data_IF_577953048567
#
_entry.id   IF_577953048567
#
_cell.length_a   1.000
_cell.length_b   1.000
_cell.length_c   1.000
_cell.angle_alpha   90.00
_cell.angle_beta   90.00
_cell.angle_gamma   90.00
#
_symmetry.space_group_name_H-M   'P 1'
#
loop_
_entity.id
_entity.type
_entity.pdbx_description
1 polymer ?
#
# COMPACT_ATOMS: atom_id res chain seq x y z
N UNK A 1 -39.72 -16.95 69.33
CA UNK A 1 -40.63 -15.65 69.65
C UNK A 1 -40.96 -14.78 68.23
N UNK A 2 -41.63 -15.20 68.20
CA UNK A 2 -42.96 -13.46 67.35
C UNK A 2 -41.42 -13.41 65.74
N UNK A 3 -42.36 -13.92 64.86
CA UNK A 3 -43.35 -13.02 64.15
C UNK A 3 -43.03 -11.82 64.05
N UNK A 4 -43.10 -11.89 61.92
CA UNK A 4 -44.47 -11.91 61.39
C UNK A 4 -43.72 -11.39 59.84
N UNK A 5 -44.84 -12.25 59.06
CA UNK A 5 -45.06 -11.82 57.82
C UNK A 5 -45.05 -11.10 56.85
N UNK A 6 -44.88 -10.05 55.78
CA UNK A 6 -46.06 -9.67 55.26
C UNK A 6 -45.81 -10.46 53.40
N UNK A 7 -46.62 -10.84 53.02
CA UNK A 7 -46.80 -11.30 51.44
C UNK A 7 -47.08 -9.42 50.85
N UNK A 8 -46.78 -9.59 49.53
CA UNK A 8 -47.58 -8.75 48.49
C UNK A 8 -46.86 -9.47 47.32
N UNK A 9 -47.95 -9.21 46.66
CA UNK A 9 -48.01 -10.42 45.21
C UNK A 9 -48.16 -8.83 44.13
N UNK A 10 -47.20 -8.84 43.15
CA UNK A 10 -47.30 -7.86 41.90
C UNK A 10 -46.65 -8.61 41.22
N UNK A 11 -47.96 -8.91 39.87
CA UNK A 11 -47.82 -9.04 39.13
C UNK A 11 -46.82 -8.36 37.99
N UNK A 12 -45.67 -9.03 37.06
CA UNK A 12 -44.67 -8.40 36.36
C UNK A 12 -44.74 -9.03 34.87
N UNK A 13 -45.61 -8.22 33.88
CA UNK A 13 -45.27 -8.68 32.23
C UNK A 13 -43.95 -8.78 32.24
N UNK A 14 -44.29 -10.09 31.06
CA UNK A 14 -42.85 -9.99 29.90
C UNK A 14 -41.83 -9.30 29.63
N UNK A 15 -41.15 -8.69 29.67
CA UNK A 15 -40.39 -7.41 28.42
C UNK A 15 -40.20 -7.90 27.42
N UNK A 16 -40.69 -8.10 26.33
CA UNK A 16 -39.81 -8.23 25.16
C UNK A 16 -39.22 -7.60 24.71
N UNK A 17 -37.89 -8.08 24.14
CA UNK A 17 -36.93 -7.36 23.45
C UNK A 17 -37.68 -6.87 21.88
N UNK A 18 -37.76 -5.41 22.03
CA UNK A 18 -37.90 -4.62 20.58
C UNK A 18 -36.53 -3.75 20.33
N UNK A 19 -36.10 -5.56 19.11
CA UNK A 19 -34.82 -5.06 17.62
C UNK A 19 -35.75 -3.28 17.44
N UNK A 20 -34.78 -2.58 17.96
CA UNK A 20 -34.67 -1.02 17.29
C UNK A 20 -33.76 -1.42 15.95
N UNK A 21 -34.41 -1.65 14.97
CA UNK A 21 -33.49 -1.19 13.42
C UNK A 21 -33.81 0.05 13.48
N UNK A 22 -32.22 0.88 13.82
CA UNK A 22 -32.12 1.80 13.35
C UNK A 22 -31.78 2.04 11.49
N UNK A 23 -33.07 2.27 10.59
CA UNK A 23 -32.64 3.13 9.45
C UNK A 23 -32.53 4.73 9.79
N UNK A 24 -30.60 4.62 9.46
CA UNK A 24 -30.83 5.99 9.24
C UNK A 24 -31.01 6.73 7.86
N UNK A 25 -32.31 7.34 7.68
CA UNK A 25 -32.52 8.02 6.62
C UNK A 25 -31.71 9.08 6.47
N UNK A 26 -31.01 9.23 5.75
CA UNK A 26 -30.23 10.74 5.26
C UNK A 26 -30.92 11.08 4.72
N UNK A 27 -32.11 12.01 4.90
CA UNK A 27 -32.88 13.14 4.46
C UNK A 27 -32.02 14.22 3.63
N UNK A 28 -31.27 14.02 2.55
CA UNK A 28 -30.81 15.30 1.29
C UNK A 28 -31.91 16.05 1.13
N UNK A 29 -31.60 17.67 2.09
CA UNK A 29 -32.60 18.92 1.40
C UNK A 29 -31.47 19.19 0.51
N UNK A 30 -32.09 19.22 -0.65
CA UNK A 30 -31.87 19.97 -2.26
C UNK A 30 -32.38 20.83 -2.18
N UNK A 31 -31.16 22.32 -1.81
CA UNK A 31 -31.88 23.43 -2.68
C UNK A 31 -31.20 23.72 -4.24
N UNK A 32 -32.63 23.40 -4.59
CA UNK A 32 -32.97 23.92 -6.32
C UNK A 32 -31.88 24.78 -6.09
N UNK A 33 -30.98 25.00 -7.76
CA UNK A 33 -30.90 25.99 -8.49
C UNK A 33 -30.94 25.53 -9.63
N UNK A 34 -31.44 25.26 -10.77
CA UNK A 34 -31.77 24.96 -11.99
C UNK A 34 -30.16 25.72 -12.89
N UNK A 35 -29.72 24.46 -13.62
CA UNK A 35 -29.28 24.84 -15.08
C UNK A 35 -28.75 23.53 -15.53
N UNK A 36 -29.57 23.07 -16.36
CA UNK A 36 -29.20 21.88 -17.42
C UNK A 36 -27.65 21.13 -16.81
N UNK A 37 -27.95 20.23 -16.67
CA UNK A 37 -26.70 18.89 -16.53
C UNK A 37 -27.56 17.48 -16.62
N UNK A 38 -26.90 16.74 -17.73
CA UNK A 38 -27.26 15.65 -18.91
C UNK A 38 -27.56 14.72 -17.96
N UNK A 39 -28.51 13.94 -17.23
CA UNK A 39 -28.83 13.38 -15.99
C UNK A 39 -28.91 12.07 -16.29
N UNK A 40 -27.94 11.36 -17.16
CA UNK A 40 -28.05 9.82 -16.85
C UNK A 40 -26.70 9.24 -16.72
N UNK A 41 -26.00 10.08 -17.37
CA UNK A 41 -24.52 9.52 -16.89
C UNK A 41 -23.66 8.84 -15.63
N UNK A 42 -24.14 10.07 -14.35
CA UNK A 42 -23.20 10.33 -12.88
C UNK A 42 -23.90 9.10 -11.91
N UNK A 43 -25.41 8.75 -12.21
CA UNK A 43 -26.24 8.09 -11.41
C UNK A 43 -25.31 6.36 -11.86
N UNK A 44 -25.16 6.22 -12.65
CA UNK A 44 -24.99 4.57 -13.16
C UNK A 44 -23.22 4.78 -13.11
N UNK A 45 -22.64 5.78 -13.09
CA UNK A 45 -21.37 5.46 -12.52
C UNK A 45 -21.17 5.78 -11.77
N UNK A 46 -21.61 5.74 -10.89
CA UNK A 46 -21.46 6.54 -8.99
C UNK A 46 -21.81 4.81 -8.41
N UNK A 47 -23.36 4.20 -8.85
CA UNK A 47 -23.48 2.86 -8.58
C UNK A 47 -22.54 1.88 -9.12
N UNK A 48 -21.49 1.82 -10.37
CA UNK A 48 -20.74 1.19 -10.90
C UNK A 48 -19.39 1.26 -10.02
N UNK A 49 -19.03 2.68 -9.62
CA UNK A 49 -17.79 2.76 -8.32
C UNK A 49 -18.26 2.77 -7.03
N UNK A 50 -19.80 2.57 -6.56
CA UNK A 50 -20.06 1.90 -5.35
C UNK A 50 -20.26 0.37 -5.39
N UNK A 51 -20.32 -0.31 -6.61
CA UNK A 51 -20.54 -1.96 -6.76
C UNK A 51 -18.85 -2.46 -6.65
N UNK A 52 -18.11 -1.66 -7.70
CA UNK A 52 -16.87 -1.71 -7.21
C UNK A 52 -16.13 -1.53 -6.61
N UNK A 53 -16.60 -0.45 -5.44
CA UNK A 53 -15.82 -0.56 -4.66
C UNK A 53 -16.39 -1.55 -3.35
N UNK A 54 -17.57 -2.20 -3.20
CA UNK A 54 -17.95 -3.31 -2.70
C UNK A 54 -16.96 -4.63 -2.87
N UNK A 55 -16.85 -4.51 -4.27
CA UNK A 55 -15.70 -6.14 -4.91
C UNK A 55 -14.55 -5.88 -4.58
N UNK A 56 -13.91 -4.82 -4.36
CA UNK A 56 -12.74 -4.79 -3.69
C UNK A 56 -12.87 -5.17 -2.25
N UNK A 57 -13.18 -4.98 -1.29
CA UNK A 57 -13.53 -5.01 0.17
C UNK A 57 -13.79 -6.91 0.05
N UNK A 58 -14.24 -7.48 -1.21
CA UNK A 58 -13.93 -8.72 -0.81
C UNK A 58 -12.71 -9.62 -2.00
N UNK A 59 -12.07 -8.91 -2.49
CA UNK A 59 -11.26 -10.11 -2.93
C UNK A 59 -10.52 -10.75 -1.91
N UNK A 60 -10.39 -12.02 -1.74
CA UNK A 60 -9.29 -13.02 -0.55
C UNK A 60 -7.75 -12.59 -1.01
N UNK A 61 -7.28 -12.90 -0.06
CA UNK A 61 -5.74 -12.90 -0.13
C UNK A 61 -5.29 -13.64 -1.00
N UNK A 62 -5.57 -14.52 -1.55
CA UNK A 62 -5.39 -15.47 -2.57
C UNK A 62 -5.64 -14.87 -4.09
N UNK A 63 -6.75 -14.38 -3.89
CA UNK A 63 -6.74 -13.46 -5.35
C UNK A 63 -5.68 -12.12 -5.64
N UNK A 64 -5.65 -11.76 -4.48
CA UNK A 64 -4.68 -10.31 -4.32
C UNK A 64 -3.16 -10.68 -4.58
N UNK A 65 -2.64 -12.48 -4.19
CA UNK A 65 -1.45 -12.70 -4.73
C UNK A 65 -0.99 -12.63 -5.90
N UNK A 66 -2.45 -13.69 -6.60
CA UNK A 66 -2.69 -14.05 -7.78
C UNK A 66 -2.42 -12.60 -8.78
N UNK A 67 -2.78 -11.78 -8.90
CA UNK A 67 -2.81 -10.35 -9.72
C UNK A 67 -1.94 -9.82 -9.25
N UNK A 68 -1.46 -9.86 -8.54
CA UNK A 68 0.14 -9.31 -7.78
C UNK A 68 1.33 -10.31 -8.85
N UNK A 69 1.23 -11.68 -9.24
CA UNK A 69 1.84 -12.58 -9.47
C UNK A 69 1.86 -12.15 -10.94
N UNK A 70 0.72 -11.94 -11.59
CA UNK A 70 0.34 -11.91 -13.17
C UNK A 70 0.67 -9.94 -13.35
N UNK A 71 0.57 -9.44 -12.63
CA UNK A 71 0.89 -8.15 -12.21
C UNK A 71 2.82 -7.53 -12.94
N UNK A 72 3.42 -8.63 -11.71
CA UNK A 72 4.80 -8.54 -12.01
C UNK A 72 5.44 -9.37 -13.21
N UNK A 73 4.69 -10.08 -13.57
CA UNK A 73 5.45 -11.17 -14.55
C UNK A 73 4.99 -10.24 -15.88
N UNK A 74 3.57 -9.74 -16.01
CA UNK A 74 3.54 -8.26 -17.24
C UNK A 74 4.40 -7.47 -17.04
N UNK A 75 4.73 -6.71 -16.20
CA UNK A 75 5.57 -5.64 -15.83
C UNK A 75 7.31 -6.23 -16.31
N UNK A 76 7.50 -7.14 -15.90
CA UNK A 76 8.83 -7.99 -16.45
C UNK A 76 8.94 -8.42 -17.62
N UNK A 77 7.92 -8.94 -18.22
CA UNK A 77 8.08 -9.08 -19.96
C UNK A 77 7.88 -7.67 -20.47
N UNK A 78 6.80 -6.81 -20.05
CA UNK A 78 7.36 -5.32 -20.69
C UNK A 78 8.49 -4.42 -20.19
N UNK A 79 9.47 -4.71 -19.72
CA UNK A 79 10.45 -4.20 -19.20
C UNK A 79 11.62 -4.39 -19.67
N UNK A 80 13.14 -4.22 -19.62
CA UNK A 80 13.94 -5.00 -19.71
C UNK A 80 14.84 -4.68 -18.67
N UNK A 81 14.81 -6.40 -18.08
CA UNK A 81 15.38 -6.92 -17.00
C UNK A 81 16.63 -6.57 -16.99
N UNK A 82 17.69 -6.51 -16.27
CA UNK A 82 19.13 -6.54 -16.44
C UNK A 82 18.99 -7.76 -16.19
N UNK A 83 20.66 -8.45 -17.23
CA UNK A 83 20.79 -9.78 -16.41
C UNK A 83 21.29 -9.68 -15.32
N UNK A 84 21.10 -11.21 -14.59
CA UNK A 84 21.83 -11.51 -13.35
C UNK A 84 23.25 -11.35 -13.44
N UNK A 85 23.78 -11.37 -14.43
CA UNK A 85 25.57 -11.23 -14.19
C UNK A 85 25.93 -9.66 -14.80
N UNK A 86 24.57 -8.94 -15.01
CA UNK A 86 25.17 -7.38 -15.27
C UNK A 86 25.55 -6.97 -13.88
N UNK A 87 26.21 -6.28 -14.36
CA UNK A 87 26.64 -4.78 -13.12
C UNK A 87 25.93 -4.40 -12.13
N UNK A 88 24.52 -3.67 -12.94
CA UNK A 88 23.30 -3.87 -11.70
C UNK A 88 22.91 -4.71 -11.18
N UNK A 89 22.22 -5.72 -11.87
CA UNK A 89 21.80 -6.68 -10.79
C UNK A 89 22.74 -7.46 -9.86
N UNK A 90 24.16 -7.31 -10.06
CA UNK A 90 25.26 -7.68 -8.74
C UNK A 90 24.95 -6.67 -7.99
N UNK A 91 25.33 -5.48 -8.15
CA UNK A 91 25.01 -4.12 -6.85
C UNK A 91 23.87 -4.52 -6.57
N UNK A 92 22.36 -4.53 -6.95
CA UNK A 92 21.43 -5.23 -6.43
C UNK A 92 21.54 -6.28 -5.24
N UNK A 93 21.95 -7.31 -5.79
CA UNK A 93 22.45 -8.76 -5.12
C UNK A 93 23.46 -7.79 -3.82
N UNK A 94 23.93 -7.29 -4.01
CA UNK A 94 25.07 -7.15 -3.04
C UNK A 94 24.61 -5.85 -1.87
N UNK A 95 23.45 -5.19 -2.24
CA UNK A 95 22.79 -4.20 -1.77
C UNK A 95 21.24 -4.90 -0.53
N UNK A 96 21.15 -6.30 -1.46
CA UNK A 96 19.92 -6.81 -0.38
C UNK A 96 20.62 -8.25 0.18
N UNK A 97 21.67 -8.11 0.49
CA UNK A 97 22.39 -9.28 1.27
C UNK A 97 22.37 -9.00 2.47
N UNK A 98 21.80 -9.63 3.28
CA UNK A 98 22.04 -9.30 4.77
C UNK A 98 20.02 -8.53 5.46
N UNK A 99 19.54 -8.27 4.52
CA UNK A 99 17.87 -8.10 4.46
C UNK A 99 17.30 -9.29 4.82
N UNK A 100 16.09 -9.09 4.82
CA UNK A 100 15.32 -10.19 4.91
C UNK A 100 14.61 -10.74 3.81
N UNK A 101 14.98 -11.96 3.52
CA UNK A 101 14.47 -12.77 2.13
C UNK A 101 12.47 -13.02 2.18
N UNK A 102 12.35 -12.99 3.53
CA UNK A 102 10.92 -12.94 3.51
C UNK A 102 10.35 -12.17 4.45
N UNK A 103 9.20 -10.98 4.45
CA UNK A 103 8.39 -10.66 5.13
C UNK A 103 6.84 -11.12 4.67
N UNK A 104 6.42 -11.09 6.24
CA UNK A 104 4.88 -11.50 6.35
C UNK A 104 4.85 -12.62 5.83
N UNK A 105 5.27 -13.82 5.49
CA UNK A 105 5.10 -14.90 4.59
C UNK A 105 5.31 -14.74 3.27
N UNK A 106 5.85 -13.83 2.87
CA UNK A 106 6.24 -13.52 1.43
C UNK A 106 7.48 -13.57 1.10
N UNK A 107 8.03 -14.37 0.25
CA UNK A 107 9.72 -14.09 -0.22
C UNK A 107 9.40 -13.03 -1.16
N UNK A 108 10.82 -12.32 -0.76
CA UNK A 108 11.00 -11.08 -2.17
C UNK A 108 12.16 -11.87 -2.92
N UNK A 109 11.47 -11.10 -4.09
CA UNK A 109 12.49 -10.96 -5.18
C UNK A 109 12.36 -10.15 -5.82
N UNK A 110 14.35 -9.76 -6.07
CA UNK A 110 14.83 -8.57 -6.78
C UNK A 110 15.20 -8.48 -8.01
N UNK A 111 14.68 -7.63 -8.96
CA UNK A 111 15.30 -7.20 -10.15
C UNK A 111 15.33 -6.06 -10.53
N UNK A 112 16.45 -5.68 -11.69
CA UNK A 112 16.43 -4.25 -12.15
C UNK A 112 16.26 -3.98 -13.03
N UNK A 113 15.51 -3.01 -13.34
CA UNK A 113 14.56 -2.90 -14.76
C UNK A 113 15.86 -1.81 -15.36
N UNK A 114 16.33 -2.39 -16.58
CA UNK A 114 17.32 -1.38 -16.90
C UNK A 114 16.58 -0.14 -17.82
N UNK A 115 15.97 1.16 -17.42
CA UNK A 115 15.37 2.27 -17.61
C UNK A 115 16.29 3.37 -17.13
N UNK A 116 16.21 4.60 -18.02
CA UNK A 116 16.69 5.78 -17.18
C UNK A 116 15.69 6.72 -16.10
N UNK A 117 14.42 6.06 -16.21
CA UNK A 117 13.58 6.49 -15.20
C UNK A 117 14.38 6.22 -13.20
N UNK A 118 13.48 7.66 -12.74
CA UNK A 118 13.99 7.20 -11.56
C UNK A 118 12.75 6.51 -10.53
N UNK A 119 12.59 5.11 -10.42
CA UNK A 119 12.00 4.46 -10.02
C UNK A 119 12.15 3.27 -9.13
N UNK A 120 11.90 3.13 -7.95
CA UNK A 120 11.44 1.61 -7.17
C UNK A 120 9.96 1.16 -7.06
N UNK A 121 9.90 0.25 -6.75
CA UNK A 121 8.69 -0.30 -6.59
C UNK A 121 8.13 -1.77 -5.39
N UNK A 122 7.09 -1.63 -5.11
CA UNK A 122 7.02 -3.32 -4.67
C UNK A 122 5.52 -3.79 -4.95
N UNK A 123 5.55 -5.08 -5.05
CA UNK A 123 4.20 -5.76 -5.04
C UNK A 123 4.05 -6.70 -3.86
N UNK A 124 2.37 -6.99 -3.48
CA UNK A 124 2.49 -7.91 -2.33
C UNK A 124 2.77 -9.08 -2.59
N UNK A 125 2.87 -9.55 -3.64
CA UNK A 125 3.81 -10.98 -3.81
C UNK A 125 5.50 -11.19 -3.38
N UNK A 126 6.08 -9.62 -3.03
CA UNK A 126 7.52 -9.82 -2.61
C UNK A 126 8.06 -9.31 -3.69
N UNK A 127 7.20 -8.89 -5.10
CA UNK A 127 8.45 -8.67 -6.20
C UNK A 127 8.17 -6.99 -5.85
N UNK A 128 10.11 -7.11 -6.21
CA UNK A 128 11.14 -6.17 -5.50
C UNK A 128 11.28 -5.40 -6.89
N UNK A 129 11.03 -4.56 -7.83
CA UNK A 129 11.67 -3.86 -8.71
C UNK A 129 12.35 -2.49 -8.66
N UNK A 130 13.94 -2.49 -8.95
CA UNK A 130 14.32 -0.81 -8.55
C UNK A 130 15.11 -0.88 -10.48
N UNK A 131 14.73 0.59 -10.55
CA UNK A 131 15.08 1.36 -11.85
C UNK A 131 16.70 1.39 -12.19
N UNK A 132 17.48 1.05 -12.92
CA UNK A 132 18.94 1.62 -13.04
C UNK A 132 19.12 3.27 -12.56
N UNK A 133 18.10 3.83 -12.90
CA UNK A 133 18.03 5.33 -13.55
C UNK A 133 17.68 5.72 -11.48
N UNK A 134 17.17 5.19 -10.98
CA UNK A 134 17.80 5.23 -9.45
C UNK A 134 18.82 4.85 -8.83
N UNK A 135 19.40 3.79 -9.48
CA UNK A 135 20.24 3.50 -8.98
C UNK A 135 21.97 4.12 -9.27
N UNK A 136 21.65 4.72 -10.34
CA UNK A 136 22.45 5.89 -10.91
C UNK A 136 22.74 7.05 -9.81
N UNK A 137 21.53 7.29 -9.59
CA UNK A 137 21.31 8.99 -8.91
C UNK A 137 21.67 8.38 -7.22
N UNK A 138 21.76 7.37 -6.57
CA UNK A 138 22.02 6.94 -4.86
C UNK A 138 23.37 5.86 -5.07
N UNK A 139 23.83 6.12 -4.12
CA UNK A 139 24.41 5.40 -3.18
C UNK A 139 24.07 4.12 -2.63
N UNK A 140 25.06 3.23 -2.28
CA UNK A 140 24.37 2.03 -1.45
C UNK A 140 23.43 2.27 -0.35
N UNK A 141 24.13 3.25 0.85
CA UNK A 141 23.34 2.93 1.71
C UNK A 141 21.94 3.88 1.58
N UNK A 142 21.78 4.98 0.60
CA UNK A 142 20.67 5.51 0.13
C UNK A 142 19.48 4.50 -0.31
N UNK A 143 19.74 3.58 -1.93
CA UNK A 143 19.52 2.48 -1.90
C UNK A 143 18.74 1.31 -1.14
N UNK A 144 19.65 1.26 -0.17
CA UNK A 144 19.29 0.13 1.01
C UNK A 144 17.78 1.21 1.64
N UNK A 145 18.14 2.32 2.10
CA UNK A 145 16.80 3.13 2.78
C UNK A 145 15.64 2.50 1.51
N UNK A 146 15.91 2.87 0.36
CA UNK A 146 14.42 2.93 -0.77
C UNK A 146 14.29 1.55 -0.53
N UNK A 147 14.82 0.55 -0.71
CA UNK A 147 14.17 -0.69 -0.81
C UNK A 147 13.50 -1.35 0.39
N UNK A 148 14.20 -0.88 1.57
CA UNK A 148 13.44 -0.67 3.07
C UNK A 148 12.64 -0.45 2.79
N UNK A 149 12.00 1.15 2.23
CA UNK A 149 10.84 1.50 2.94
C UNK A 149 9.70 0.62 1.58
N UNK A 150 10.18 0.11 0.36
CA UNK A 150 9.17 -0.48 -0.25
C UNK A 150 9.18 -1.56 0.14
N UNK A 151 9.89 -2.69 0.87
CA UNK A 151 9.68 -4.01 1.87
C UNK A 151 8.90 -3.46 2.68
N UNK A 152 8.52 -1.85 3.38
CA UNK A 152 7.67 -1.68 4.55
C UNK A 152 6.13 -2.17 3.89
N UNK A 153 5.61 -1.09 2.72
CA UNK A 153 4.54 -1.13 2.02
C UNK A 153 4.28 -2.46 1.44
N UNK A 154 5.25 -3.28 1.10
CA UNK A 154 4.51 -5.19 1.13
C UNK A 154 4.20 -5.58 2.74
N UNK A 155 4.87 -5.04 3.56
CA UNK A 155 4.64 -5.98 5.13
C UNK A 155 3.88 -5.03 6.04
N UNK A 156 3.58 -4.25 5.64
CA UNK A 156 2.35 -3.06 6.40
C UNK A 156 0.93 -3.27 5.77
N UNK A 157 1.18 -4.20 4.48
CA UNK A 157 0.17 -4.46 3.63
C UNK A 157 -0.52 -3.21 2.70
N UNK A 158 0.07 -2.12 2.47
CA UNK A 158 -0.01 -1.06 1.99
C UNK A 158 -0.47 -1.02 0.47
N UNK A 159 0.85 -2.04 -0.04
CA UNK A 159 0.94 -2.78 -1.61
C UNK A 159 -0.69 -3.63 -1.54
N UNK A 160 -1.21 -4.29 -0.76
CA UNK A 160 -2.16 -4.98 -1.12
C UNK A 160 -3.38 -4.07 -0.99
N UNK A 161 -3.02 -3.30 0.17
CA UNK A 161 -4.54 -2.16 -0.64
C UNK A 161 -4.64 -1.49 -1.52
N UNK A 162 -3.45 -1.11 -1.83
CA UNK A 162 -3.27 -0.22 -3.19
C UNK A 162 -3.86 -0.72 -4.25
N UNK A 163 -3.53 -2.33 -4.82
CA UNK A 163 -4.18 -3.67 -5.27
C UNK A 163 -5.47 -3.49 -5.55
N UNK A 164 -5.85 -3.93 -4.25
CA UNK A 164 -7.47 -3.76 -3.87
C UNK A 164 -8.11 -2.92 -4.34
N UNK A 165 -7.99 -1.14 -4.35
CA UNK A 165 -8.15 -0.02 -4.81
C UNK A 165 -8.34 0.31 -6.27
N UNK A 166 -7.25 -0.15 -7.08
CA UNK A 166 -6.80 -0.27 -8.34
C UNK A 166 -7.73 -1.32 -9.00
N UNK A 167 -7.90 -2.51 -8.32
CA UNK A 167 -9.00 -3.35 -8.89
C UNK A 167 -10.44 -3.03 -8.55
N UNK A 168 -10.48 -2.32 -8.01
CA UNK A 168 -11.67 -1.79 -7.83
C UNK A 168 -12.24 -0.59 -8.72
N UNK A 169 -11.19 0.39 -8.95
CA UNK A 169 -11.18 1.42 -10.20
C UNK A 169 -11.23 1.24 -11.18
N UNK A 170 -10.63 -0.74 -12.12
CA UNK A 170 -10.85 -1.22 -13.17
C UNK A 170 -12.06 -1.91 -12.92
N UNK A 171 -12.24 -2.62 -12.18
CA UNK A 171 -13.88 -3.69 -11.99
C UNK A 171 -15.05 -3.30 -12.52
N UNK A 172 -15.02 -1.76 -11.82
CA UNK A 172 -16.57 -1.20 -12.95
C UNK A 172 -16.84 -0.66 -13.81
N UNK A 173 -16.09 -1.56 -14.98
CA UNK A 173 -15.93 -1.81 -16.08
C UNK A 173 -16.22 -3.14 -16.51
N UNK A 174 -16.25 -4.16 -15.17
CA UNK A 174 -16.48 -5.54 -16.13
C UNK A 174 -17.24 -6.10 -15.05
N UNK A 175 -18.53 -5.58 -14.04
CA UNK A 175 -19.15 -6.37 -13.42
C UNK A 175 -20.38 -6.86 -14.20
N UNK A 176 -20.51 -6.77 -14.84
CA UNK A 176 -21.34 -7.81 -16.43
C UNK A 176 -21.13 -9.22 -16.32
N UNK A 177 -19.83 -9.53 -15.98
CA UNK A 177 -18.98 -10.84 -16.31
C UNK A 177 -18.75 -12.24 -15.77
N UNK A 178 -19.22 -12.53 -15.00
CA UNK A 178 -18.38 -13.15 -13.91
C UNK A 178 -19.74 -13.63 -12.77
N UNK A 179 -20.82 -14.38 -13.26
CA UNK A 179 -21.18 -15.10 -12.34
C UNK A 179 -19.87 -17.01 -12.13
N UNK A 180 -19.35 -16.99 -11.25
CA UNK A 180 -18.64 -17.97 -10.85
C UNK A 180 -17.18 -18.50 -11.02
N UNK A 181 -16.59 -17.41 -11.79
CA UNK A 181 -15.18 -17.80 -11.30
C UNK A 181 -14.56 -16.78 -10.58
N UNK A 182 -13.27 -17.15 -10.61
CA UNK A 182 -12.15 -16.04 -9.32
C UNK A 182 -12.10 -14.87 -10.49
N UNK A 183 -12.23 -13.48 -10.12
CA UNK A 183 -12.58 -12.12 -10.54
C UNK A 183 -11.35 -12.25 -11.18
N UNK A 184 -10.03 -12.83 -10.98
CA UNK A 184 -8.63 -12.38 -11.28
C UNK A 184 -8.52 -13.20 -12.46
N UNK A 185 -9.05 -14.64 -12.89
CA UNK A 185 -8.75 -15.31 -13.92
C UNK A 185 -9.54 -14.63 -15.26
N UNK A 186 -10.42 -14.04 -15.26
CA UNK A 186 -11.22 -13.25 -16.23
C UNK A 186 -10.55 -12.39 -16.59
N UNK A 187 -9.69 -11.74 -15.87
CA UNK A 187 -8.73 -10.39 -16.65
C UNK A 187 -8.16 -10.75 -17.87
N UNK A 188 -7.90 -9.86 -19.06
CA UNK A 188 -7.16 -10.35 -20.05
C UNK A 188 -5.83 -9.17 -19.76
N UNK A 189 -4.50 -10.01 -20.40
CA UNK A 189 -3.41 -9.73 -20.15
C UNK A 189 -3.16 -7.63 -20.43
N UNK A 190 -4.26 -7.00 -21.07
CA UNK A 190 -4.25 -5.70 -21.25
C UNK A 190 -4.94 -4.96 -19.86
N UNK A 191 -5.94 -5.64 -19.22
CA UNK A 191 -6.59 -5.27 -17.75
C UNK A 191 -5.64 -5.20 -16.69
N UNK A 192 -4.61 -6.73 -16.86
CA UNK A 192 -3.34 -6.98 -16.10
C UNK A 192 -2.43 -5.83 -15.75
N UNK A 193 -2.18 -5.54 -16.98
CA UNK A 193 -1.34 -4.51 -17.50
C UNK A 193 -1.91 -2.82 -16.75
N UNK A 194 -2.61 -2.72 -17.40
CA UNK A 194 -3.41 -1.38 -17.14
C UNK A 194 -3.31 -1.03 -15.48
N UNK A 195 -3.81 -2.48 -14.54
CA UNK A 195 -4.00 -2.46 -13.03
C UNK A 195 -2.35 -2.43 -12.12
N UNK A 196 -1.16 -3.25 -13.51
CA UNK A 196 0.04 -2.82 -13.03
C UNK A 196 0.48 -1.55 -13.20
N UNK A 197 0.28 -1.12 -13.81
CA UNK A 197 0.78 0.38 -14.27
C UNK A 197 -0.09 1.49 -12.87
N UNK A 198 -1.50 1.36 -12.94
CA UNK A 198 -2.07 2.10 -11.61
C UNK A 198 -1.20 1.87 -10.39
N UNK A 199 -0.78 0.24 -10.19
CA UNK A 199 -0.47 -0.09 -8.76
C UNK A 199 0.91 0.56 -8.81
N UNK A 200 1.94 0.58 -9.77
CA UNK A 200 2.82 1.57 -9.64
C UNK A 200 3.19 2.82 -9.28
N UNK A 201 1.84 3.41 -9.85
CA UNK A 201 1.84 4.85 -9.90
C UNK A 201 1.13 5.00 -8.57
N UNK A 202 0.38 4.25 -8.13
CA UNK A 202 -0.52 4.43 -6.60
C UNK A 202 0.16 5.26 -5.67
N UNK A 203 -0.36 6.45 -5.52
CA UNK A 203 -0.23 7.73 -4.44
C UNK A 203 -0.42 6.37 -3.01
N UNK A 204 0.47 6.94 -2.44
CA UNK A 204 0.28 6.38 -0.66
C UNK A 204 -0.02 7.66 0.56
N UNK A 205 -0.41 7.23 1.24
CA UNK A 205 -1.53 8.20 2.34
C UNK A 205 0.62 9.09 2.73
N UNK A 206 0.79 10.31 3.30
CA UNK A 206 1.52 10.39 4.20
C UNK A 206 1.97 9.87 5.07
N UNK A 207 0.92 8.98 5.90
CA UNK A 207 0.56 8.02 7.25
C UNK A 207 1.24 7.33 6.83
N UNK A 208 0.99 6.48 5.82
CA UNK A 208 1.66 5.21 5.47
C UNK A 208 3.26 5.21 4.71
N UNK A 209 3.37 6.42 4.49
CA UNK A 209 4.45 6.91 3.60
C UNK A 209 5.42 6.61 5.10
N UNK A 210 5.35 7.55 5.90
CA UNK A 210 5.92 7.24 7.86
C UNK A 210 5.91 5.79 8.27
N UNK A 211 4.94 5.08 8.13
CA UNK A 211 4.84 3.97 8.69
C UNK A 211 5.80 3.03 7.95
N UNK A 212 6.04 3.19 6.38
CA UNK A 212 6.76 2.21 5.85
C UNK A 212 8.25 3.18 5.76
N UNK A 213 8.78 4.85 5.96
CA UNK A 213 9.94 4.61 6.45
C UNK A 213 10.07 4.10 7.81
N UNK A 214 9.39 4.29 9.14
CA UNK A 214 9.84 3.91 10.24
C UNK A 214 10.12 2.25 9.66
N UNK A 215 9.18 1.40 9.08
CA UNK A 215 10.06 0.13 9.05
C UNK A 215 10.80 -0.46 8.52
N UNK A 216 11.19 0.63 7.44
CA UNK A 216 12.57 0.66 6.35
C UNK A 216 13.91 0.87 7.61
N UNK A 217 13.49 2.17 8.70
CA UNK A 217 14.40 2.58 9.77
C UNK A 217 14.68 1.03 10.82
N UNK A 218 13.83 0.66 11.12
CA UNK A 218 13.74 -0.86 11.63
C UNK A 218 13.99 -2.08 11.68
N UNK A 219 13.89 -2.33 9.89
CA UNK A 219 14.48 -3.18 9.31
C UNK A 219 16.00 -3.13 9.40
N UNK A 220 16.71 -1.77 8.67
CA UNK A 220 18.20 -1.54 8.82
C UNK A 220 18.38 -1.60 9.83
N UNK A 221 18.18 -1.42 10.94
CA UNK A 221 18.71 -1.06 12.46
C UNK A 221 18.83 -2.62 12.84
N UNK A 222 17.90 -3.81 12.04
CA UNK A 222 17.94 -5.11 12.91
C UNK A 222 19.06 -5.84 12.24
N UNK A 223 18.99 -5.26 10.60
CA UNK A 223 20.27 -5.87 9.85
C UNK A 223 21.81 -5.26 9.92
N UNK A 224 21.61 -4.48 11.21
CA UNK A 224 22.96 -3.61 11.69
C UNK A 224 23.44 -2.86 10.28
N UNK A 225 22.84 -2.61 9.40
CA UNK A 225 22.61 -1.30 8.18
C UNK A 225 22.71 -0.26 8.95
N UNK A 226 23.20 1.06 7.90
CA UNK A 226 23.00 2.31 8.19
C UNK A 226 22.05 2.80 7.65
N UNK A 227 21.41 3.75 8.44
CA UNK A 227 19.94 4.34 8.17
C UNK A 227 19.80 6.00 7.81
N UNK A 228 20.99 6.76 7.99
CA UNK A 228 21.83 7.80 7.48
C UNK A 228 21.12 7.89 5.70
N UNK A 229 21.08 6.85 5.43
CA UNK A 229 20.87 6.72 3.59
C UNK A 229 19.26 7.06 3.62
N UNK A 230 18.48 6.51 4.35
CA UNK A 230 16.77 6.96 4.13
C UNK A 230 17.01 8.33 3.92
N UNK A 231 17.66 9.31 4.97
CA UNK A 231 17.29 11.19 4.95
C UNK A 231 17.83 11.17 3.84
N UNK A 232 18.94 10.88 3.56
CA UNK A 232 19.88 11.31 2.06
C UNK A 232 19.11 11.32 1.03
N UNK A 233 18.13 10.14 1.01
CA UNK A 233 17.96 9.80 -0.32
C UNK A 233 16.82 10.58 -0.28
N UNK A 234 15.78 10.68 1.04
CA UNK A 234 14.77 11.55 0.33
C UNK A 234 15.08 13.32 -0.30
N UNK A 235 16.07 13.87 0.79
CA UNK A 235 16.83 15.05 0.47
C UNK A 235 16.89 14.83 -1.08
N UNK A 236 17.24 13.77 -1.59
CA UNK A 236 17.76 13.95 -2.79
C UNK A 236 16.89 13.53 -4.05
N UNK A 237 15.45 12.66 -3.76
CA UNK A 237 14.23 13.15 -4.09
C UNK A 237 13.57 14.44 -4.51
N UNK A 238 13.82 15.05 -3.06
CA UNK A 238 13.05 16.39 -3.19
C UNK A 238 13.44 17.12 -4.08
N UNK A 239 14.93 17.00 -3.93
CA UNK A 239 15.72 18.16 -5.37
C UNK A 239 15.55 17.67 -6.85
N UNK A 240 15.21 16.14 -7.15
CA UNK A 240 14.52 16.03 -8.63
C UNK A 240 13.14 16.09 -9.10
N UNK A 241 12.39 16.51 -7.97
CA UNK A 241 11.26 16.78 -8.37
C UNK A 241 10.69 15.82 -9.40
N UNK A 242 9.93 17.10 -10.26
CA UNK A 242 8.92 15.89 -11.05
C UNK A 242 9.79 15.36 -12.17
N UNK A 243 11.47 15.05 -12.48
CA UNK A 243 12.07 13.94 -13.07
C UNK A 243 12.23 12.67 -12.10
N UNK A 244 11.34 12.36 -11.37
CA UNK A 244 11.53 11.40 -10.80
C UNK A 244 9.94 10.78 -10.62
N UNK A 245 9.25 9.97 -11.12
CA UNK A 245 8.08 8.99 -11.08
C UNK A 245 8.31 8.67 -9.56
N UNK A 246 9.11 8.20 -8.54
CA UNK A 246 8.78 7.74 -7.68
C UNK A 246 8.10 9.14 -7.10
N UNK A 247 8.47 10.34 -7.01
CA UNK A 247 7.76 10.81 -6.01
C UNK A 247 6.22 11.21 -6.83
N UNK A 248 5.88 10.78 -7.64
CA UNK A 248 4.45 10.74 -8.28
C UNK A 248 3.65 9.75 -7.05
N UNK A 249 4.54 8.72 -6.81
CA UNK A 249 3.80 7.65 -6.08
C UNK A 249 4.44 7.98 -4.71
N UNK A 250 5.31 7.95 -4.25
CA UNK A 250 5.83 8.66 -2.83
C UNK A 250 5.95 9.72 -2.93
N UNK A 251 5.28 10.99 -2.25
CA UNK A 251 5.63 12.05 -1.83
C UNK A 251 6.58 11.99 -1.08
N UNK A 252 7.97 13.15 -1.34
CA UNK A 252 8.92 13.16 -0.87
C UNK A 252 8.35 14.75 0.40
N UNK A 253 8.29 14.51 1.12
CA UNK A 253 8.32 15.94 2.07
C UNK A 253 10.05 15.94 3.05
N UNK A 254 10.07 17.34 3.24
CA UNK A 254 11.23 17.23 4.05
C UNK A 254 10.85 16.81 5.32
N UNK A 255 9.51 16.87 5.98
CA UNK A 255 9.30 16.40 7.42
C UNK A 255 9.51 14.76 7.30
N UNK A 256 9.22 14.14 6.11
CA UNK A 256 9.95 12.62 6.51
C UNK A 256 11.05 12.39 6.90
N UNK A 257 11.75 13.12 6.10
CA UNK A 257 13.52 13.21 6.43
C UNK A 257 14.04 14.03 7.74
N UNK A 258 13.14 14.58 8.03
CA UNK A 258 13.33 15.28 9.71
C UNK A 258 13.11 14.02 10.56
N UNK A 259 11.73 13.67 10.48
CA UNK A 259 11.55 12.63 11.20
C UNK A 259 11.88 11.47 11.60
N UNK A 260 12.99 10.83 10.24
CA UNK A 260 14.42 9.85 10.36
C UNK A 260 15.15 10.90 11.03
N UNK A 261 15.75 11.55 11.13
CA UNK A 261 16.91 12.26 11.74
C UNK A 261 16.17 12.40 13.49
N UNK A 262 15.30 12.92 13.62
CA UNK A 262 14.94 12.87 14.66
C UNK A 262 14.77 11.64 15.60
N UNK A 263 14.32 10.66 14.86
CA UNK A 263 14.76 9.17 15.29
C UNK A 263 16.06 8.48 15.76
N UNK A 264 17.07 8.97 14.53
CA UNK A 264 18.61 8.82 14.80
C UNK A 264 19.07 9.43 16.07
N UNK A 265 18.45 10.94 16.45
CA UNK A 265 19.42 11.83 17.03
C UNK A 265 18.51 11.15 19.11
N UNK A 266 17.50 10.27 18.78
CA UNK A 266 16.96 9.97 20.16
C UNK A 266 17.38 9.01 20.39
N UNK A 267 17.95 8.22 19.60
CA UNK A 267 18.60 6.57 20.04
C UNK A 267 20.30 6.95 20.60
N UNK A 268 21.07 8.06 19.36
CA UNK A 268 21.97 8.58 19.85
C UNK A 268 21.75 8.82 21.58
N UNK A 269 20.90 9.90 21.76
CA UNK A 269 20.96 10.28 23.40
C UNK A 269 20.50 9.50 24.50
N UNK A 270 19.88 8.29 23.88
CA UNK A 270 19.51 7.07 24.90
C UNK A 270 20.99 6.61 24.92
N UNK A 271 21.40 5.76 23.93
CA UNK A 271 22.51 5.34 23.78
C UNK A 271 23.96 5.62 25.00
N UNK A 272 24.19 6.97 25.01
CA UNK A 272 24.68 7.84 25.81
C UNK A 272 24.23 7.80 27.24
N UNK A 273 23.09 7.29 27.54
CA UNK A 273 22.13 7.65 29.04
C UNK A 273 22.47 6.66 30.15
N UNK A 274 22.60 5.01 28.34
CA UNK A 274 22.41 3.82 29.17
C UNK A 274 24.59 3.50 29.45
N UNK A 275 25.36 4.69 29.17
CA UNK A 275 26.56 4.16 29.22
C UNK A 275 27.35 5.18 30.67
N UNK A 276 26.41 5.87 30.68
CA UNK A 276 27.00 6.40 32.17
C UNK A 276 26.22 5.75 33.57
#
# INVERSE_FOLDING_TARGET
MNRSSFSDTATGRPVRPLLAAVLAAFTLAACSNTSNVASGANAEGLLKASAAAAQAVTLSDADVMQLADKSCAEMDGKAKVASAKGKAAQRLARLVKGMPKEVEGVTLNYKVYETREINAWAMNNGCVRVYSGLMEKMNDNELRGVIGHEIGHVALGHSKKAMQVAYAAGAARQAAASAGNSAVAALTASEIGDLAEKLVNAQFSQAQETEADDYAFDLLTTAKMRRDGLVTAFEKLAKLGDNSSMLSSHPASSERAQHIRDRLSAEKTAGKVVKQ
#
